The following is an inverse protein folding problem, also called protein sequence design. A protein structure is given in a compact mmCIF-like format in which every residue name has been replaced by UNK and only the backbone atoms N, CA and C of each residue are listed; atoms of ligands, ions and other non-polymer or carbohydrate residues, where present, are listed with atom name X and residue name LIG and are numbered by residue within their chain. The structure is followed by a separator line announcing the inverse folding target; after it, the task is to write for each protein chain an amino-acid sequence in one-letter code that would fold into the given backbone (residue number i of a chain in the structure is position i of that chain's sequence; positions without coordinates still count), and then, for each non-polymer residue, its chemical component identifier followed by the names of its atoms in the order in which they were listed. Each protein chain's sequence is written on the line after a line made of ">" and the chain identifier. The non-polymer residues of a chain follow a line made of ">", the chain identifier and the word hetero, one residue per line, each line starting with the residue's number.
data_IF_192948934137
#
_entry.id   IF_192948934137
#
_cell.length_a   1.000
_cell.length_b   1.000
_cell.length_c   1.000
_cell.angle_alpha   90.00
_cell.angle_beta   90.00
_cell.angle_gamma   90.00
#
_symmetry.space_group_name_H-M   'P 1'
#
loop_
_entity.id
_entity.type
_entity.pdbx_description
1 polymer ?
#
# COMPACT_ATOMS: atom_id res chain seq x y z
N UNK A 1 14.58 -22.18 -3.23
CA UNK A 1 15.10 -20.66 -4.00
C UNK A 1 14.51 -19.37 -3.73
N UNK A 2 15.03 -18.39 -3.64
CA UNK A 2 14.35 -16.68 -2.99
C UNK A 2 13.33 -16.65 -4.56
N UNK A 3 12.44 -16.69 -4.05
CA UNK A 3 11.46 -15.80 -5.30
C UNK A 3 11.42 -13.88 -5.30
N UNK A 4 11.86 -13.31 -6.43
CA UNK A 4 11.69 -11.97 -6.88
C UNK A 4 10.91 -11.69 -7.24
N UNK A 5 10.02 -10.49 -6.41
CA UNK A 5 8.59 -9.64 -6.72
C UNK A 5 9.11 -8.14 -7.27
N UNK A 6 8.74 -7.58 -7.82
CA UNK A 6 9.17 -6.15 -8.29
C UNK A 6 7.97 -5.23 -8.64
N UNK A 7 8.13 -4.01 -8.25
CA UNK A 7 7.03 -3.30 -8.24
C UNK A 7 7.71 -2.13 -9.02
N UNK A 8 6.73 -1.99 -10.09
CA UNK A 8 7.13 -0.59 -11.13
C UNK A 8 6.29 0.42 -11.04
N UNK A 9 7.46 1.34 -9.97
CA UNK A 9 7.44 2.75 -9.04
C UNK A 9 7.10 3.86 -10.42
N UNK A 10 7.06 3.58 -11.44
CA UNK A 10 6.69 4.68 -12.60
C UNK A 10 5.24 4.72 -13.08
N UNK A 11 4.65 3.75 -12.61
CA UNK A 11 3.25 3.75 -13.07
C UNK A 11 2.26 3.82 -11.95
N UNK A 12 3.09 4.04 -10.88
CA UNK A 12 2.42 4.66 -9.43
C UNK A 12 2.21 6.11 -9.21
N UNK A 13 1.12 7.06 -9.32
CA UNK A 13 1.07 8.10 -9.23
C UNK A 13 -0.11 8.59 -8.67
N UNK A 14 -0.81 8.12 -7.75
CA UNK A 14 -2.03 8.29 -6.34
C UNK A 14 -1.85 6.37 -6.03
N UNK A 15 -2.81 7.09 -4.58
CA UNK A 15 -3.33 5.51 -4.28
C UNK A 15 -3.79 4.57 -4.88
N UNK A 16 -4.78 4.53 -5.29
CA UNK A 16 -5.67 3.38 -6.31
C UNK A 16 -4.77 2.91 -7.28
N UNK A 17 -3.19 3.82 -8.19
CA UNK A 17 -2.24 3.46 -8.64
C UNK A 17 -1.50 2.29 -8.35
N UNK A 18 -1.17 2.71 -6.75
CA UNK A 18 -0.48 1.90 -5.83
C UNK A 18 -1.19 0.36 -5.27
N UNK A 19 -2.14 0.17 -5.15
CA UNK A 19 -3.14 -0.67 -5.01
C UNK A 19 -3.14 -1.30 -6.04
N UNK A 20 -3.35 -0.92 -7.51
CA UNK A 20 -3.15 -1.95 -8.97
C UNK A 20 -2.25 -2.65 -8.66
N UNK A 21 -0.87 -1.77 -9.00
CA UNK A 21 0.38 -2.46 -8.64
C UNK A 21 0.75 -3.88 -7.41
N UNK A 22 0.03 -3.39 -7.06
CA UNK A 22 0.39 -4.22 -5.34
C UNK A 22 -0.84 -5.70 -5.40
N UNK A 23 -1.48 -5.21 -6.50
CA UNK A 23 -2.83 -6.20 -6.87
C UNK A 23 -2.02 -7.32 -7.82
N UNK A 24 -1.47 -6.22 -8.60
CA UNK A 24 -0.74 -7.17 -10.27
C UNK A 24 0.93 -7.54 -9.56
N UNK A 25 1.02 -7.33 -8.79
CA UNK A 25 2.63 -8.12 -7.91
C UNK A 25 2.08 -9.22 -7.25
N UNK A 26 1.01 -9.00 -6.13
CA UNK A 26 0.90 -10.08 -5.44
C UNK A 26 0.22 -10.78 -4.98
N UNK A 27 -0.86 -9.99 -5.96
CA UNK A 27 -2.35 -11.02 -5.67
C UNK A 27 -2.72 -11.76 -7.26
N UNK A 28 -1.82 -11.69 -8.29
CA UNK A 28 -2.06 -11.98 -9.71
C UNK A 28 -2.38 -13.15 -9.76
N UNK A 29 -2.35 -14.45 -8.61
CA UNK A 29 -3.17 -15.61 -8.72
C UNK A 29 -3.78 -16.14 -7.82
N UNK A 30 -4.50 -14.86 -7.35
CA UNK A 30 -5.86 -14.42 -6.14
C UNK A 30 -6.88 -14.62 -6.92
N UNK A 31 -8.43 -15.10 -6.49
CA UNK A 31 -9.40 -15.02 -7.16
C UNK A 31 -10.40 -13.70 -6.88
N UNK A 32 -9.69 -12.57 -5.98
CA UNK A 32 -9.83 -11.90 -5.14
C UNK A 32 -8.94 -10.51 -5.11
N UNK A 33 -9.20 -9.23 -4.96
CA UNK A 33 -8.26 -7.79 -5.19
C UNK A 33 -8.07 -7.59 -3.29
N UNK A 34 -6.85 -7.04 -3.24
CA UNK A 34 -6.52 -6.47 -1.88
C UNK A 34 -7.19 -5.36 -1.94
N UNK A 35 -8.18 -4.90 -1.09
CA UNK A 35 -8.30 -3.36 -0.17
C UNK A 35 -7.63 -2.46 -0.27
N UNK A 36 -8.03 -1.18 -0.82
CA UNK A 36 -7.02 -0.12 -0.37
C UNK A 36 -6.85 0.45 1.05
N UNK A 37 -6.10 -0.13 1.79
CA UNK A 37 -5.80 -0.45 3.25
C UNK A 37 -4.48 -0.43 3.68
N UNK A 38 -3.99 0.01 4.52
CA UNK A 38 -2.41 -0.23 4.88
C UNK A 38 -2.28 -1.62 5.79
N UNK A 39 -3.78 -2.21 6.08
CA UNK A 39 -3.89 -3.31 7.27
C UNK A 39 -3.95 -4.21 6.08
N UNK A 40 -4.70 -4.32 5.12
CA UNK A 40 -4.66 -5.40 4.18
C UNK A 40 -3.02 -5.89 3.64
N UNK A 41 -2.20 -4.34 3.66
CA UNK A 41 -1.12 -4.87 3.03
C UNK A 41 0.02 -5.53 4.30
N UNK A 42 -0.08 -5.17 5.27
CA UNK A 42 0.48 -5.60 6.61
C UNK A 42 -0.20 -7.06 6.92
N UNK A 43 -1.59 -7.71 6.39
CA UNK A 43 -2.22 -8.61 6.33
C UNK A 43 -1.16 -9.55 5.47
N UNK A 44 -1.14 -8.82 4.32
CA UNK A 44 -0.68 -9.42 3.13
C UNK A 44 1.06 -10.00 3.36
N UNK A 45 1.71 -9.13 3.84
CA UNK A 45 3.08 -8.93 3.96
C UNK A 45 3.37 -10.07 4.95
N UNK A 46 2.17 -10.54 6.51
CA UNK A 46 2.29 -11.82 6.75
C UNK A 46 2.47 -13.21 6.09
N UNK A 47 2.39 -13.16 5.07
CA UNK A 47 2.74 -14.16 4.03
C UNK A 47 0.96 -15.47 4.50
N UNK A 48 0.07 -14.48 4.45
CA UNK A 48 -1.66 -15.76 4.30
C UNK A 48 -1.77 -15.75 3.22
N UNK A 49 -1.68 -14.59 1.82
CA UNK A 49 -1.68 -14.91 0.68
C UNK A 49 -1.27 -14.81 -0.41
N UNK A 50 -1.20 -14.56 -1.79
CA UNK A 50 -0.69 -14.42 -2.73
C UNK A 50 1.10 -14.79 -2.54
N UNK A 51 1.56 -13.45 -3.52
CA UNK A 51 3.08 -14.66 -3.85
C UNK A 51 3.91 -14.14 -3.02
N UNK A 52 3.72 -14.25 -1.30
CA UNK A 52 4.05 -14.53 -0.81
C UNK A 52 3.85 -15.26 0.37
N UNK A 53 3.17 -16.06 -0.07
CA UNK A 53 2.24 -17.27 0.61
C UNK A 53 3.48 -18.69 1.45
N UNK A 54 3.50 -18.61 2.66
CA UNK A 54 4.43 -19.68 3.06
C UNK A 54 5.40 -19.11 3.62
N UNK A 55 5.43 -18.16 4.22
CA UNK A 55 6.73 -17.22 4.56
C UNK A 55 8.52 -17.35 4.31
N UNK A 56 8.29 -18.44 2.91
CA UNK A 56 9.55 -18.30 2.34
C UNK A 56 10.61 -16.60 1.88
N UNK A 57 11.36 -17.03 1.85
CA UNK A 57 12.37 -16.03 1.83
C UNK A 57 11.84 -15.14 0.46
N UNK A 58 11.89 -14.03 0.50
CA UNK A 58 11.32 -13.17 -0.62
C UNK A 58 12.03 -11.78 -1.02
N UNK A 59 12.73 -11.82 -2.64
CA UNK A 59 13.31 -10.15 -2.37
C UNK A 59 12.33 -9.63 -3.24
N UNK A 60 12.13 -8.29 -2.53
CA UNK A 60 11.03 -7.06 -2.90
C UNK A 60 12.20 -6.14 -3.21
N UNK A 61 11.68 -5.90 -4.97
CA UNK A 61 12.16 -4.55 -5.53
C UNK A 61 11.47 -3.82 -6.23
N UNK A 62 11.69 -2.74 -5.77
CA UNK A 62 10.98 -1.35 -6.30
C UNK A 62 11.92 -0.76 -7.39
N UNK A 63 11.27 -0.63 -8.58
CA UNK A 63 12.00 0.03 -9.54
C UNK A 63 11.23 1.59 -9.29
N UNK A 64 12.02 2.79 -10.13
CA UNK A 64 11.48 3.83 -9.98
C UNK A 64 10.73 4.47 -9.00
N UNK A 65 11.49 4.25 -7.74
CA UNK A 65 10.33 5.08 -6.31
C UNK A 65 10.84 6.30 -6.18
N UNK A 66 11.35 6.92 -6.97
CA UNK A 66 11.13 8.41 -7.11
C UNK A 66 10.06 8.89 -7.76
N UNK A 67 9.55 8.20 -8.39
CA UNK A 67 8.40 8.45 -9.30
C UNK A 67 6.96 8.08 -8.52
N UNK A 68 6.96 6.90 -8.01
CA UNK A 68 5.82 6.63 -6.69
C UNK A 68 6.03 7.55 -5.59
N UNK A 69 7.15 7.75 -5.24
CA UNK A 69 7.30 9.07 -3.98
C UNK A 69 6.62 10.12 -4.49
N UNK A 70 6.51 10.72 -5.70
CA UNK A 70 6.26 12.22 -6.47
C UNK A 70 3.73 11.88 -5.75
N UNK A 71 3.94 11.11 -6.75
CA UNK A 71 2.14 10.47 -6.33
C UNK A 71 2.27 10.10 -5.16
N UNK A 72 2.63 9.28 -4.19
CA UNK A 72 2.69 9.06 -2.70
C UNK A 72 2.99 9.80 -1.50
N UNK A 73 3.54 10.85 -1.96
CA UNK A 73 4.13 11.78 -1.12
C UNK A 73 3.38 12.81 0.18
N UNK A 74 3.71 13.72 0.62
CA UNK A 74 3.18 14.74 1.55
C UNK A 74 1.68 14.73 1.22
N UNK A 75 2.00 15.77 0.35
CA UNK A 75 0.13 16.19 -0.04
C UNK A 75 -0.94 15.12 -0.09
N UNK A 76 -0.47 13.74 -1.03
CA UNK A 76 -1.37 12.83 -1.28
C UNK A 76 -1.09 12.22 0.41
N UNK A 77 -0.53 12.41 1.18
CA UNK A 77 -0.48 11.82 2.59
C UNK A 77 -1.74 12.75 3.45
N UNK A 78 -1.37 14.04 3.61
CA UNK A 78 -2.28 14.85 4.17
C UNK A 78 -3.64 15.16 3.63
N UNK A 79 -3.82 14.82 2.35
CA UNK A 79 -5.09 14.44 1.95
C UNK A 79 -6.27 13.41 2.29
N UNK A 80 -5.18 12.09 1.86
CA UNK A 80 -5.62 11.05 2.50
C UNK A 80 -6.25 10.73 4.32
N UNK A 81 -5.66 11.51 5.11
CA UNK A 81 -5.90 11.39 6.23
C UNK A 81 -6.79 12.72 6.58
N UNK A 82 -7.10 13.66 6.06
CA UNK A 82 -7.52 14.74 5.67
C UNK A 82 -9.43 13.57 5.33
N UNK A 83 -9.37 13.48 4.21
CA UNK A 83 -10.46 12.21 3.90
C UNK A 83 -11.30 11.35 4.77
N UNK A 84 -9.97 10.88 5.81
CA UNK A 84 -10.87 10.14 6.63
C UNK A 84 -11.39 10.43 8.32
N UNK A 85 -11.37 12.19 8.43
CA UNK A 85 -11.52 12.77 9.53
C UNK A 85 -13.03 13.07 9.15
N UNK A 86 -13.65 13.16 7.44
CA UNK A 86 -14.98 13.53 7.03
C UNK A 86 -15.88 12.41 7.30
N UNK A 87 -15.12 11.05 7.83
CA UNK A 87 -16.01 9.85 8.43
C UNK A 87 -15.62 9.84 10.04
N UNK A 88 -16.06 10.36 10.95
CA UNK A 88 -15.78 10.29 12.26
C UNK A 88 -16.08 8.98 12.89
N UNK A 89 -17.34 8.69 12.60
CA UNK A 89 -17.72 7.38 12.50
C UNK A 89 -17.17 6.02 12.26
N UNK A 90 -16.39 5.95 11.81
CA UNK A 90 -15.28 4.90 10.98
C UNK A 90 -13.76 5.34 11.64
N UNK A 91 -13.51 6.17 12.05
CA UNK A 91 -11.95 6.61 11.96
C UNK A 91 -11.51 7.49 13.16
N UNK A 92 -10.66 6.93 13.93
CA UNK A 92 -9.99 7.40 15.20
C UNK A 92 -9.34 8.92 14.76
N UNK A 93 -10.15 10.18 14.87
CA UNK A 93 -10.22 11.39 14.79
C UNK A 93 -9.27 11.68 15.47
N UNK A 94 -8.72 11.47 16.98
CA UNK A 94 -7.40 11.64 17.55
C UNK A 94 -6.11 11.10 17.36
N UNK A 95 -5.97 9.83 16.90
CA UNK A 95 -5.03 9.61 16.39
C UNK A 95 -4.80 10.28 14.80
N UNK A 96 -5.63 10.06 14.12
CA UNK A 96 -5.39 11.02 12.64
C UNK A 96 -4.92 12.31 12.36
N UNK A 97 -5.87 13.08 13.60
CA UNK A 97 -5.23 14.59 14.24
C UNK A 97 -3.95 14.58 14.15
N UNK A 98 -3.08 13.78 15.40
CA UNK A 98 -2.02 13.86 15.92
C UNK A 98 -1.16 12.94 14.50
N UNK A 99 -1.19 12.22 13.29
CA UNK A 99 -0.81 12.13 12.23
C UNK A 99 -0.50 13.45 11.28
N UNK A 100 -1.56 14.27 11.10
CA UNK A 100 -1.56 15.42 10.23
C UNK A 100 -0.77 16.49 10.87
N UNK A 101 -0.93 16.24 12.50
CA UNK A 101 -0.01 17.50 13.30
C UNK A 101 1.86 17.15 12.76
N UNK A 102 1.86 15.99 12.76
CA UNK A 102 3.49 15.25 12.67
C UNK A 102 3.81 15.11 11.25
N UNK A 103 3.31 15.56 10.14
CA UNK A 103 3.62 15.70 8.48
C UNK A 103 4.44 16.82 8.40
#
# INVERSE_FOLDING_TARGET
>A
MTTTLTIAGGDIHDIPSFYAEINRVFMAEEDWKLGESLDAIDDMLGGGYGAIQGRAPVRLVWQDIASARAGLGLETTRAYLQAKLERPELYDVERIGRQLAAL
#
